data_IF_106316175907
#
_entry.id   IF_106316175907
#
_cell.length_a   1.000
_cell.length_b   1.000
_cell.length_c   1.000
_cell.angle_alpha   90.00
_cell.angle_beta   90.00
_cell.angle_gamma   90.00
#
_symmetry.space_group_name_H-M   'P 1'
#
loop_
_entity.id
_entity.type
_entity.pdbx_description
1 polymer ?
#
# COMPACT_ATOMS: atom_id res chain seq x y z
N UNK A 1 8.47 -0.88 -5.14
CA UNK A 1 8.29 -1.75 -4.44
C UNK A 1 7.80 -2.91 -4.86
N UNK A 2 8.29 -4.19 -3.96
CA UNK A 2 8.00 -5.21 -4.66
C UNK A 2 7.52 -6.50 -4.05
N UNK A 3 6.39 -7.27 -4.45
CA UNK A 3 6.74 -8.34 -3.22
C UNK A 3 6.83 -9.95 -4.01
N UNK A 4 7.58 -10.27 -2.98
CA UNK A 4 8.15 -11.62 -3.36
C UNK A 4 7.14 -12.64 -3.27
N UNK A 5 7.48 -13.76 -3.73
CA UNK A 5 6.92 -15.09 -3.47
C UNK A 5 6.28 -15.96 -2.33
N UNK A 6 7.92 -15.35 -1.66
CA UNK A 6 7.86 -15.94 0.07
C UNK A 6 7.95 -14.44 0.44
N UNK A 7 6.98 -13.67 0.90
CA UNK A 7 7.28 -12.18 1.78
C UNK A 7 7.66 -12.57 2.92
N UNK A 8 8.87 -12.03 3.64
CA UNK A 8 9.42 -11.38 5.22
C UNK A 8 8.59 -10.57 5.81
N UNK A 9 8.04 -11.19 6.75
CA UNK A 9 7.52 -9.98 7.64
C UNK A 9 8.07 -9.90 9.06
N UNK A 10 7.35 -8.87 9.44
CA UNK A 10 8.34 -8.83 11.28
C UNK A 10 7.76 -9.92 12.46
N UNK A 11 8.24 -11.08 12.23
CA UNK A 11 7.34 -11.97 13.72
C UNK A 11 7.46 -11.52 14.72
N UNK A 12 8.00 -9.93 15.04
CA UNK A 12 7.73 -9.07 16.60
C UNK A 12 6.60 -8.54 16.49
N UNK A 13 5.89 -8.36 15.27
CA UNK A 13 4.58 -7.91 14.76
C UNK A 13 3.67 -8.45 14.60
N UNK A 14 2.36 -7.86 15.76
CA UNK A 14 1.22 -8.69 14.61
C UNK A 14 0.76 -8.41 13.36
N UNK A 15 -0.26 -9.27 12.88
CA UNK A 15 -1.12 -8.67 11.57
C UNK A 15 -1.14 -7.54 11.03
N UNK A 16 -1.79 -6.53 12.01
CA UNK A 16 -2.03 -5.08 11.77
C UNK A 16 -1.04 -3.95 12.20
N UNK A 17 0.21 -4.58 12.50
CA UNK A 17 1.29 -4.02 12.83
C UNK A 17 2.36 -3.97 12.02
N UNK A 18 2.10 -5.06 10.97
CA UNK A 18 3.21 -5.56 9.92
C UNK A 18 2.54 -4.57 8.74
N UNK A 19 0.86 -4.32 9.02
CA UNK A 19 0.30 -3.64 7.97
C UNK A 19 0.74 -2.26 7.71
N UNK A 20 0.63 -1.67 9.41
CA UNK A 20 0.65 -0.56 9.54
C UNK A 20 2.17 0.40 9.10
N UNK A 21 2.54 -0.66 9.13
CA UNK A 21 4.61 -0.58 9.12
C UNK A 21 4.63 -0.30 8.12
N UNK A 22 3.52 -0.48 6.33
CA UNK A 22 4.18 0.11 4.77
C UNK A 22 3.50 1.99 5.25
N UNK A 23 2.71 2.17 5.67
CA UNK A 23 2.21 3.73 5.88
C UNK A 23 3.44 4.53 6.21
N UNK A 24 4.69 4.25 7.00
CA UNK A 24 5.66 4.52 7.39
C UNK A 24 6.17 6.08 7.45
N UNK A 25 6.39 6.65 6.13
CA UNK A 25 6.52 8.38 6.39
C UNK A 25 5.13 8.97 6.56
N UNK A 26 4.04 8.25 5.38
CA UNK A 26 2.70 8.83 5.72
C UNK A 26 2.26 8.92 7.46
N UNK A 27 2.70 7.93 7.93
CA UNK A 27 2.02 7.73 9.25
C UNK A 27 2.88 8.66 10.17
N UNK A 28 4.17 8.94 10.27
CA UNK A 28 4.85 10.21 10.85
C UNK A 28 4.59 11.43 10.23
N UNK A 29 4.17 11.86 9.47
CA UNK A 29 3.70 13.00 9.33
C UNK A 29 2.68 13.34 9.78
N UNK A 30 1.32 12.27 9.97
CA UNK A 30 0.15 12.59 10.62
C UNK A 30 0.64 12.11 12.10
N UNK A 31 1.64 11.69 13.02
CA UNK A 31 1.62 12.16 13.69
C UNK A 31 2.13 13.28 14.12
N UNK A 32 3.28 13.49 13.53
CA UNK A 32 3.63 14.95 13.43
C UNK A 32 3.03 16.43 13.45
N UNK A 33 1.88 16.21 12.39
CA UNK A 33 0.72 17.23 13.10
C UNK A 33 0.05 17.08 14.02
N UNK A 34 -0.56 15.80 14.52
CA UNK A 34 -1.12 15.75 15.74
C UNK A 34 -0.29 16.18 16.97
N UNK A 35 1.17 16.18 16.77
CA UNK A 35 1.89 16.44 18.10
C UNK A 35 1.96 18.01 17.72
N UNK A 36 2.05 18.54 17.05
CA UNK A 36 2.29 20.19 16.79
C UNK A 36 1.04 20.27 17.09
N UNK A 37 -0.16 19.80 16.23
CA UNK A 37 -1.36 20.40 16.79
C UNK A 37 -1.65 20.64 18.39
N UNK A 38 -1.25 19.48 19.39
CA UNK A 38 -1.45 19.67 20.91
C UNK A 38 -0.56 20.43 21.38
N UNK A 39 0.25 20.61 20.95
CA UNK A 39 1.74 22.35 21.21
C UNK A 39 0.77 23.78 21.42
N UNK A 40 -0.25 23.68 20.65
CA UNK A 40 -0.89 24.99 20.34
C UNK A 40 -1.57 25.15 22.06
N UNK A 41 -1.77 24.37 22.69
CA UNK A 41 -2.67 25.02 24.03
C UNK A 41 -1.64 25.14 24.88
N UNK A 42 -0.16 24.94 24.68
CA UNK A 42 1.14 25.07 25.67
C UNK A 42 2.10 26.64 25.10
N UNK A 43 1.29 26.84 24.00
CA UNK A 43 2.12 27.72 23.92
C UNK A 43 2.11 29.32 24.56
N UNK A 44 3.11 30.17 24.96
CA UNK A 44 3.05 31.39 25.59
C UNK A 44 3.60 32.85 24.65
N UNK A 45 4.31 32.84 23.94
CA UNK A 45 4.64 33.72 23.03
C UNK A 45 4.15 33.85 22.01
N UNK A 46 4.19 35.23 21.05
CA UNK A 46 3.65 35.24 19.70
C UNK A 46 4.61 34.59 18.78
N UNK A 47 5.94 34.29 18.62
CA UNK A 47 7.00 34.14 18.38
C UNK A 47 6.96 32.21 17.81
N UNK A 48 6.86 31.65 19.10
CA UNK A 48 6.20 30.30 19.38
C UNK A 48 5.12 29.93 18.19
N UNK A 49 4.12 30.75 18.38
CA UNK A 49 2.88 30.81 18.01
C UNK A 49 2.91 30.89 16.62
N UNK A 50 3.96 31.73 15.83
CA UNK A 50 4.22 31.80 14.60
C UNK A 50 5.04 30.50 14.09
N UNK A 51 5.83 30.05 14.82
CA UNK A 51 6.70 28.89 14.61
C UNK A 51 5.80 27.81 14.12
N UNK A 52 4.94 27.45 15.09
CA UNK A 52 3.94 26.26 14.70
C UNK A 52 2.26 26.19 14.11
N UNK A 53 2.41 27.36 13.17
CA UNK A 53 1.45 27.49 12.45
C UNK A 53 2.52 27.10 10.68
N UNK A 54 3.55 27.78 10.96
CA UNK A 54 4.26 27.21 9.88
C UNK A 54 4.77 26.17 9.79
N UNK A 55 4.60 25.61 10.92
CA UNK A 55 4.98 23.90 11.19
C UNK A 55 3.75 23.06 10.61
N UNK A 56 2.72 23.46 11.27
CA UNK A 56 1.73 22.98 10.81
C UNK A 56 1.18 23.05 9.74
N UNK A 57 1.44 24.54 8.69
CA UNK A 57 1.00 24.55 7.33
C UNK A 57 1.48 23.55 6.42
N UNK A 58 3.42 23.36 6.41
CA UNK A 58 3.88 22.55 5.91
C UNK A 58 4.01 21.02 6.47
N UNK A 59 3.30 20.75 7.31
CA UNK A 59 3.03 18.97 7.37
C UNK A 59 1.97 18.82 6.66
N UNK A 60 0.12 20.12 7.12
CA UNK A 60 -0.56 19.67 5.99
C UNK A 60 -0.68 19.69 4.52
N UNK A 61 0.42 20.28 3.99
CA UNK A 61 0.33 20.38 2.58
C UNK A 61 1.32 19.04 2.18
N UNK A 62 2.04 18.06 3.15
CA UNK A 62 2.48 16.89 3.06
C UNK A 62 1.32 16.08 3.23
N UNK A 63 0.89 16.13 3.96
CA UNK A 63 -0.43 14.91 4.39
C UNK A 63 -1.51 15.12 3.16
N UNK A 64 -1.79 16.32 2.55
CA UNK A 64 -2.95 16.74 1.64
C UNK A 64 -2.24 15.91 0.16
N UNK A 65 -0.92 16.08 -0.09
CA UNK A 65 -0.37 15.99 -1.51
C UNK A 65 -0.01 13.93 -1.31
N UNK A 66 -0.17 13.10 0.02
CA UNK A 66 -0.17 12.11 -0.06
C UNK A 66 -1.54 11.56 0.05
N UNK A 67 -2.66 12.48 0.30
CA UNK A 67 -4.24 11.85 0.47
C UNK A 67 -3.96 10.97 2.19
N UNK A 68 -3.41 11.20 2.93
CA UNK A 68 -2.77 10.71 4.34
C UNK A 68 -3.70 10.60 5.31
N UNK A 69 -4.64 11.95 5.24
CA UNK A 69 -5.25 11.80 6.75
C UNK A 69 -6.15 10.61 7.06
N UNK A 70 -6.85 9.64 6.19
CA UNK A 70 -7.51 8.75 6.44
C UNK A 70 -7.10 7.39 6.40
N UNK A 71 -5.64 7.05 7.05
CA UNK A 71 -4.90 6.30 6.52
C UNK A 71 -5.02 4.86 6.93
N UNK A 72 -5.93 4.86 8.82
CA UNK A 72 -6.23 3.60 9.21
C UNK A 72 -7.53 3.21 8.66
N UNK A 73 -8.35 3.98 7.87
CA UNK A 73 -9.54 4.02 7.59
C UNK A 73 -9.14 2.73 6.13
N UNK A 74 -8.19 3.26 5.52
CA UNK A 74 -7.56 2.82 4.13
C UNK A 74 -6.54 1.59 4.38
N UNK A 75 -6.39 1.23 5.80
CA UNK A 75 -5.30 0.31 6.36
C UNK A 75 -6.97 -1.02 6.43
N UNK A 76 -7.93 -0.39 7.07
CA UNK A 76 -8.86 -1.53 7.56
C UNK A 76 -9.48 -2.11 6.13
N UNK A 77 -9.87 -1.12 5.35
CA UNK A 77 -10.39 -1.32 4.13
C UNK A 77 -9.75 -2.86 3.56
N UNK A 78 -8.56 -2.09 2.88
CA UNK A 78 -7.48 -3.10 2.38
C UNK A 78 -7.43 -4.65 3.17
N UNK A 79 -7.48 -4.53 4.22
CA UNK A 79 -7.18 -5.61 4.87
C UNK A 79 -8.29 -6.53 5.43
N UNK A 80 -9.39 -5.97 5.21
CA UNK A 80 -10.80 -6.57 4.91
C UNK A 80 -11.07 -7.50 3.69
N UNK A 81 -10.93 -6.10 2.35
CA UNK A 81 -11.07 -6.95 1.22
C UNK A 81 -9.79 -7.50 0.62
N UNK A 82 -8.34 -8.01 1.13
CA UNK A 82 -7.65 -8.99 1.11
C UNK A 82 -8.07 -10.04 2.03
N UNK A 83 -9.00 -9.91 2.73
CA UNK A 83 -9.45 -11.00 4.21
C UNK A 83 -8.40 -11.85 5.17
N UNK A 84 -7.73 -10.76 5.39
CA UNK A 84 -6.56 -10.85 6.32
C UNK A 84 -7.03 -11.40 7.34
N UNK A 85 -5.86 -12.44 8.16
CA UNK A 85 -5.95 -12.90 9.44
C UNK A 85 -6.80 -11.90 10.15
N UNK A 86 -7.53 -11.46 11.61
CA UNK A 86 -7.66 -11.21 12.84
C UNK A 86 -6.40 -10.28 13.20
N UNK A 87 -6.64 -8.98 12.94
CA UNK A 87 -5.80 -7.85 13.24
C UNK A 87 -4.54 -8.36 14.71
N UNK A 88 -4.63 -8.70 15.42
CA UNK A 88 -3.99 -8.98 16.81
C UNK A 88 -3.49 -10.73 16.56
N UNK A 89 -3.33 -11.26 15.39
CA UNK A 89 -3.01 -12.45 15.30
C UNK A 89 -1.60 -12.43 15.19
N UNK A 90 -0.42 -13.42 15.76
CA UNK A 90 0.86 -13.37 15.54
C UNK A 90 0.83 -14.03 14.06
N UNK A 91 2.15 -13.20 13.02
CA UNK A 91 2.17 -13.87 12.21
C UNK A 91 3.11 -15.27 12.06
N UNK A 92 3.53 -15.53 12.77
CA UNK A 92 4.27 -16.71 13.06
C UNK A 92 3.74 -17.92 12.63
N UNK A 93 2.65 -18.22 13.07
CA UNK A 93 1.66 -19.26 12.79
C UNK A 93 0.44 -19.24 11.59
N UNK A 94 1.01 -18.20 10.47
CA UNK A 94 -0.03 -18.14 10.05
C UNK A 94 0.71 -18.78 8.44
N UNK A 95 -0.16 -19.70 7.09
CA UNK A 95 -0.10 -20.25 6.40
C UNK A 95 0.87 -18.80 5.42
N UNK A 96 1.63 -19.53 4.00
CA UNK A 96 2.08 -18.78 3.65
C UNK A 96 1.24 -17.77 2.32
N UNK A 97 -0.01 -18.12 2.21
CA UNK A 97 -1.13 -17.71 1.67
C UNK A 97 -1.00 -16.22 2.28
N UNK A 98 -1.26 -16.59 3.89
CA UNK A 98 -1.91 -15.66 4.67
C UNK A 98 -0.75 -14.63 4.82
N UNK A 99 0.66 -14.57 5.06
CA UNK A 99 1.82 -14.17 5.02
C UNK A 99 1.48 -13.46 3.60
N UNK A 100 1.80 -13.94 2.84
CA UNK A 100 1.56 -13.19 1.15
C UNK A 100 0.56 -12.24 1.00
N UNK A 101 -0.75 -12.22 1.60
CA UNK A 101 -1.69 -11.24 1.73
C UNK A 101 -1.57 -9.83 2.24
N UNK A 102 -0.78 -10.45 3.48
CA UNK A 102 -0.38 -9.30 4.42
C UNK A 102 0.89 -8.49 3.74
N UNK A 103 1.34 -9.36 3.19
CA UNK A 103 2.59 -8.59 2.45
C UNK A 103 1.91 -7.43 1.19
N UNK A 104 1.11 -8.17 0.40
CA UNK A 104 0.73 -7.43 -0.38
C UNK A 104 -0.32 -6.03 0.00
N UNK A 105 -0.95 -6.50 1.01
CA UNK A 105 -1.40 -5.86 1.90
C UNK A 105 -0.60 -4.12 1.95
N UNK A 106 0.13 -4.44 2.63
CA UNK A 106 1.83 -3.64 3.16
C UNK A 106 2.36 -2.71 2.01
N UNK A 107 2.44 -3.58 0.94
CA UNK A 107 2.70 -3.00 -0.07
C UNK A 107 1.76 -2.33 -0.93
N UNK A 108 0.69 -2.53 -1.16
CA UNK A 108 -0.22 -1.85 -1.50
C UNK A 108 -0.66 -0.36 -0.91
N UNK A 109 -0.44 -0.35 0.38
CA UNK A 109 -0.57 1.02 1.39
C UNK A 109 0.64 1.62 0.95
N UNK A 110 1.77 1.26 1.08
CA UNK A 110 2.35 2.29 1.30
C UNK A 110 3.12 3.07 -0.10
N UNK A 111 2.06 2.47 -1.75
CA UNK A 111 1.88 3.43 -2.49
C UNK A 111 3.29 4.32 -3.00
N UNK A 112 3.92 2.78 -3.77
CA UNK A 112 5.17 2.98 -3.73
C UNK A 112 5.03 3.76 -5.28
N UNK A 113 6.23 4.54 -6.07
CA UNK A 113 6.32 4.78 -7.43
C UNK A 113 5.96 4.23 -8.13
N UNK A 114 6.83 2.75 -7.89
CA UNK A 114 7.19 1.48 -8.90
C UNK A 114 6.87 0.51 -8.40
N UNK A 115 5.39 -0.30 -8.64
CA UNK A 115 4.97 -1.62 -7.87
C UNK A 115 4.98 -2.54 -9.01
N UNK A 116 6.20 -3.41 -8.72
CA UNK A 116 6.47 -4.76 -8.75
C UNK A 116 5.67 -6.04 -8.44
N UNK A 117 4.80 -6.79 -9.03
CA UNK A 117 4.15 -8.22 -8.32
C UNK A 117 4.20 -9.17 -9.23
N UNK A 118 4.53 -10.47 -8.81
CA UNK A 118 4.89 -11.54 -9.31
C UNK A 118 4.09 -12.24 -8.82
N UNK A 119 2.69 -12.63 -10.00
CA UNK A 119 2.02 -13.44 -9.79
C UNK A 119 0.72 -13.39 -8.77
N UNK A 120 0.51 -11.80 -8.31
CA UNK A 120 -0.41 -11.22 -7.57
C UNK A 120 -1.68 -11.83 -6.90
N UNK A 121 -2.40 -12.65 -7.75
CA UNK A 121 -3.69 -13.37 -7.98
C UNK A 121 -3.47 -14.56 -7.26
N UNK A 122 -2.30 -14.86 -6.91
CA UNK A 122 -2.21 -16.82 -6.76
C UNK A 122 -2.52 -16.83 -5.22
N UNK A 123 -3.30 -17.47 -4.86
CA UNK A 123 -4.21 -17.81 -3.36
C UNK A 123 -5.50 -16.83 -3.18
N UNK A 124 -5.42 -15.83 -3.94
CA UNK A 124 -6.93 -15.42 -3.86
C UNK A 124 -8.00 -15.40 -4.67
N UNK A 125 -8.95 -15.40 -3.56
CA UNK A 125 -10.07 -15.54 -4.15
C UNK A 125 -10.76 -14.68 -5.05
N UNK A 126 -12.29 -14.73 -5.71
CA UNK A 126 -12.55 -14.28 -7.21
C UNK A 126 -12.88 -12.71 -6.74
N UNK A 127 -13.62 -12.25 -5.55
CA UNK A 127 -14.23 -11.13 -4.87
C UNK A 127 -12.58 -10.74 -4.59
N UNK A 128 -11.74 -10.70 -4.35
CA UNK A 128 -10.63 -10.43 -3.45
C UNK A 128 -9.72 -9.73 -4.51
N UNK A 129 -9.41 -10.99 -5.96
CA UNK A 129 -9.13 -10.51 -7.32
C UNK A 129 -9.69 -9.17 -7.98
N UNK A 130 -10.98 -9.36 -7.72
CA UNK A 130 -11.61 -8.40 -8.54
C UNK A 130 -11.56 -6.58 -8.02
N UNK A 131 -11.24 -6.93 -6.13
CA UNK A 131 -10.66 -5.52 -5.57
C UNK A 131 -9.36 -4.87 -6.18
N UNK A 132 -8.59 -6.15 -6.03
CA UNK A 132 -6.98 -6.08 -6.39
C UNK A 132 -7.17 -5.14 -7.83
N UNK A 133 -7.99 -5.95 -8.83
CA UNK A 133 -7.67 -4.92 -10.41
C UNK A 133 -8.15 -3.48 -10.26
N UNK A 134 -9.37 -3.49 -8.97
CA UNK A 134 -10.29 -2.00 -9.17
C UNK A 134 -9.22 -0.96 -8.62
N UNK A 135 -8.51 -1.61 -7.32
CA UNK A 135 -6.80 -0.93 -6.90
C UNK A 135 -5.71 -0.36 -8.10
N UNK A 136 -5.83 -1.24 -8.38
CA UNK A 136 -4.46 -1.19 -9.42
C UNK A 136 -4.93 -0.31 -10.89
N UNK A 137 -6.00 -0.33 -11.18
CA UNK A 137 -6.63 0.66 -12.02
C UNK A 137 -6.86 2.28 -11.49
N UNK A 138 -6.65 1.80 -10.04
CA UNK A 138 -7.06 3.66 -9.81
C UNK A 138 -5.59 3.74 -9.14
N UNK A 139 -4.86 3.28 -9.30
CA UNK A 139 -3.18 3.38 -8.93
C UNK A 139 -2.61 4.28 -9.71
N UNK A 140 -1.83 5.75 -9.15
CA UNK A 140 -1.58 6.60 -9.90
C UNK A 140 -0.26 6.24 -10.73
N UNK A 141 0.49 5.53 -10.04
CA UNK A 141 2.23 5.19 -9.92
C UNK A 141 2.04 4.10 -11.12
N UNK A 142 3.45 3.88 -11.29
CA UNK A 142 3.67 2.81 -12.02
C UNK A 142 3.60 1.57 -11.92
N UNK A 143 2.75 0.33 -12.52
CA UNK A 143 2.40 -1.01 -12.28
C UNK A 143 3.23 -1.95 -12.97
N UNK A 144 3.83 -2.55 -12.77
CA UNK A 144 4.43 -3.54 -13.37
C UNK A 144 4.09 -5.55 -12.95
N UNK A 145 3.38 -6.18 -13.47
CA UNK A 145 3.02 -7.26 -12.91
C UNK A 145 3.45 -8.85 -14.18
N UNK A 146 3.64 -9.61 -13.53
CA UNK A 146 3.85 -10.99 -13.96
C UNK A 146 2.96 -11.71 -13.16
N UNK A 147 1.80 -12.13 -14.38
CA UNK A 147 0.86 -13.35 -14.19
C UNK A 147 1.14 -13.86 -16.03
N UNK A 148 -0.10 -15.38 -14.93
CA UNK A 148 -0.20 -16.08 -16.23
C UNK A 148 -2.16 -15.66 -16.60
N UNK A 149 -2.50 -14.80 -15.65
CA UNK A 149 -3.78 -14.61 -15.49
C UNK A 149 -4.45 -13.74 -16.26
N UNK A 150 -5.12 -14.43 -17.46
CA UNK A 150 -5.49 -13.07 -18.21
C UNK A 150 -6.57 -12.23 -18.45
N UNK A 151 -7.47 -13.01 -17.33
CA UNK A 151 -8.66 -12.02 -16.79
C UNK A 151 -8.12 -10.84 -16.42
N UNK A 152 -7.01 -10.74 -15.43
CA UNK A 152 -6.42 -9.96 -14.87
C UNK A 152 -5.31 -8.69 -15.55
N UNK A 153 -5.09 -9.54 -16.09
CA UNK A 153 -4.07 -8.80 -17.31
C UNK A 153 -5.28 -7.51 -18.35
N UNK A 154 -6.70 -8.27 -18.68
CA UNK A 154 -7.23 -7.50 -19.47
C UNK A 154 -8.19 -6.10 -18.77
N UNK A 155 -7.78 -6.39 -17.32
CA UNK A 155 -8.59 -5.36 -16.54
C UNK A 155 -7.36 -3.82 -15.90
N UNK A 156 -6.04 -4.41 -16.27
CA UNK A 156 -5.09 -3.58 -15.19
C UNK A 156 -4.25 -3.33 -16.06
N UNK A 157 -3.92 -4.03 -17.76
CA UNK A 157 -2.04 -4.22 -17.98
C UNK A 157 -3.24 -2.77 -19.34
N UNK A 158 -2.19 -1.61 -19.51
CA UNK A 158 -2.28 -0.87 -20.45
C UNK A 158 -1.13 -0.98 -22.10
N UNK A 159 0.24 -2.50 -21.32
CA UNK A 159 0.91 -2.40 -22.28
C UNK A 159 1.27 -4.02 -21.76
N UNK A 160 1.20 -4.82 -22.59
CA UNK A 160 1.69 -6.27 -22.42
C UNK A 160 3.38 -6.51 -22.85
N UNK A 161 4.06 -6.41 -22.34
CA UNK A 161 5.70 -7.41 -22.58
C UNK A 161 5.46 -8.97 -22.75
N UNK A 162 5.10 -9.29 -23.58
CA UNK A 162 5.56 -11.16 -24.19
C UNK A 162 7.41 -11.53 -24.01
N UNK A 163 7.75 -12.38 -23.11
CA UNK A 163 8.74 -12.63 -23.24
C UNK A 163 8.85 -14.13 -24.46
N UNK A 164 9.14 -14.23 -25.36
CA UNK A 164 9.33 -15.62 -25.96
C UNK A 164 11.15 -15.64 -26.25
N UNK A 165 11.68 -17.12 -26.35
CA UNK A 165 13.00 -17.33 -26.69
C UNK A 165 13.62 -16.24 -26.35
N UNK A 166 13.61 -15.12 -25.47
CA UNK A 166 15.35 -14.45 -25.17
C UNK A 166 14.43 -13.14 -25.89
N UNK A 167 13.45 -13.14 -26.46
CA UNK A 167 13.04 -11.41 -27.50
C UNK A 167 11.75 -11.18 -26.79
N UNK A 168 11.44 -9.99 -25.95
CA UNK A 168 10.59 -8.77 -25.62
C UNK A 168 9.84 -8.51 -26.75
N UNK A 169 8.77 -8.61 -26.83
CA UNK A 169 7.47 -8.13 -28.02
C UNK A 169 6.58 -7.35 -27.39
N UNK A 170 6.62 -6.06 -27.68
CA UNK A 170 5.65 -4.95 -26.67
C UNK A 170 4.44 -4.73 -27.57
N UNK A 171 3.13 -5.17 -26.94
CA UNK A 171 1.95 -4.64 -27.08
C UNK A 171 1.23 -3.54 -26.77
N UNK A 172 0.90 -2.56 -27.48
CA UNK A 172 0.00 -1.78 -26.48
C UNK A 172 -1.45 -1.92 -26.61
N UNK A 173 -2.31 -2.90 -25.79
CA UNK A 173 -3.38 -3.44 -25.97
C UNK A 173 -3.80 -4.38 -24.61
N UNK A 174 -4.89 -4.25 -24.60
CA UNK A 174 -5.09 -5.54 -23.58
C UNK A 174 -5.09 -6.85 -24.19
N UNK A 175 -5.05 -8.17 -22.85
CA UNK A 175 -5.08 -9.10 -23.84
C UNK A 175 -5.71 -9.67 -25.04
N UNK A 176 -7.34 -9.48 -24.85
CA UNK A 176 -8.24 -9.85 -25.85
C UNK A 176 -8.05 -8.77 -27.28
#
# INVERSE_FOLDING_TARGET
GYLPQEPILNEEYNVVENVMSGLGEAKQLVDEFNTVSAKFSEVVTDEEMNELINKQAELQEKIDALDAWDLERKAEIAMDALRLPPSNSSVNNLSGGEKRRIALCKLLLSSPDILLLDEPTNHLDAETVSWLQRFLHDFKNTVITVTHDRYFLDEVAGWILELDRGNGIPYKCNYS
#
